data_IF_734415457517
#
_entry.id   IF_734415457517
#
_cell.length_a   1.000
_cell.length_b   1.000
_cell.length_c   1.000
_cell.angle_alpha   90.00
_cell.angle_beta   90.00
_cell.angle_gamma   90.00
#
_symmetry.space_group_name_H-M   'P 1'
#
loop_
_entity.id
_entity.type
_entity.pdbx_description
1 polymer ?
#
# COMPACT_ATOMS: atom_id res chain seq x y z
N UNK A 1 -38.63 -29.04 53.00
CA UNK A 1 -38.37 -28.87 51.81
C UNK A 1 -37.86 -27.30 51.19
N UNK A 2 -37.71 -26.54 52.93
CA UNK A 2 -37.37 -25.57 52.34
C UNK A 2 -35.56 -25.49 52.13
N UNK A 3 -34.76 -26.34 52.67
CA UNK A 3 -33.63 -26.40 52.42
C UNK A 3 -33.68 -27.07 51.07
N UNK A 4 -34.28 -27.59 50.37
CA UNK A 4 -34.16 -28.03 48.84
C UNK A 4 -34.61 -26.38 47.92
N UNK A 5 -35.12 -26.16 48.25
CA UNK A 5 -35.63 -24.31 47.25
C UNK A 5 -34.23 -23.61 47.44
N UNK A 6 -33.56 -23.82 48.83
CA UNK A 6 -32.70 -22.80 48.72
C UNK A 6 -30.91 -23.30 47.94
N UNK A 7 -31.16 -24.65 47.65
CA UNK A 7 -29.85 -25.45 47.16
C UNK A 7 -30.29 -25.10 45.81
N UNK A 8 -31.51 -25.22 45.12
CA UNK A 8 -31.63 -24.66 43.91
C UNK A 8 -31.39 -23.07 43.30
N UNK A 9 -31.94 -22.43 44.51
CA UNK A 9 -31.00 -20.93 44.01
C UNK A 9 -29.98 -20.66 44.62
N UNK A 10 -29.24 -21.50 45.36
CA UNK A 10 -27.42 -21.16 44.99
C UNK A 10 -27.02 -21.84 43.81
N UNK A 11 -27.50 -22.56 43.00
CA UNK A 11 -26.64 -23.25 41.71
C UNK A 11 -27.66 -22.50 40.82
N UNK A 12 -28.55 -21.97 40.68
CA UNK A 12 -28.76 -21.05 39.84
C UNK A 12 -27.67 -19.60 39.67
N UNK A 13 -27.58 -18.83 40.92
CA UNK A 13 -26.82 -18.15 41.05
C UNK A 13 -25.41 -18.26 41.11
N UNK A 14 -24.67 -19.75 41.09
CA UNK A 14 -23.52 -20.26 40.68
C UNK A 14 -23.49 -20.21 39.38
N UNK A 15 -24.51 -20.90 38.69
CA UNK A 15 -24.68 -21.07 36.72
C UNK A 15 -24.65 -19.04 36.09
N UNK A 16 -25.17 -18.63 36.52
CA UNK A 16 -24.93 -17.23 36.30
C UNK A 16 -23.99 -16.22 36.59
N UNK A 17 -22.88 -16.63 37.72
CA UNK A 17 -21.56 -16.34 37.89
C UNK A 17 -21.02 -17.00 37.14
N UNK A 18 -20.71 -18.15 36.88
CA UNK A 18 -20.21 -19.02 35.75
C UNK A 18 -19.84 -18.34 34.13
N UNK A 19 -21.61 -18.16 33.85
CA UNK A 19 -21.91 -17.30 32.78
C UNK A 19 -21.07 -16.16 32.63
N UNK A 20 -21.08 -15.41 33.28
CA UNK A 20 -20.92 -13.69 33.26
C UNK A 20 -19.05 -13.85 33.89
N UNK A 21 -17.97 -14.67 34.21
CA UNK A 21 -17.47 -15.44 34.15
C UNK A 21 -16.06 -15.69 32.77
N UNK A 22 -17.34 -16.60 32.14
CA UNK A 22 -17.36 -17.12 30.37
C UNK A 22 -17.42 -15.46 29.60
N UNK A 23 -18.30 -14.54 29.80
CA UNK A 23 -18.48 -13.45 28.77
C UNK A 23 -17.23 -12.23 29.50
N UNK A 24 -17.22 -12.32 30.78
CA UNK A 24 -15.90 -11.23 30.83
C UNK A 24 -14.11 -12.27 30.30
N UNK A 25 -14.49 -13.57 30.45
CA UNK A 25 -13.13 -14.04 29.62
C UNK A 25 -13.24 -13.94 28.16
N UNK A 26 -14.29 -14.12 27.92
CA UNK A 26 -14.43 -13.85 26.39
C UNK A 26 -14.25 -12.45 25.69
N UNK A 27 -14.82 -11.17 26.55
CA UNK A 27 -14.04 -9.95 26.11
C UNK A 27 -12.61 -9.58 26.47
N UNK A 28 -12.39 -10.03 27.26
CA UNK A 28 -10.77 -10.39 27.55
C UNK A 28 -9.63 -11.11 26.41
N UNK A 29 -10.09 -11.72 26.05
CA UNK A 29 -10.05 -12.68 24.75
C UNK A 29 -10.12 -12.20 23.32
N UNK A 30 -11.23 -11.24 23.09
CA UNK A 30 -11.27 -10.66 22.12
C UNK A 30 -10.70 -9.34 22.30
N UNK A 31 -10.14 -8.89 23.05
CA UNK A 31 -9.38 -7.54 23.65
C UNK A 31 -7.84 -7.83 23.32
N UNK A 32 -7.51 -9.01 23.77
CA UNK A 32 -6.28 -9.61 23.13
C UNK A 32 -5.56 -9.75 22.08
N UNK A 33 -6.76 -10.23 21.57
CA UNK A 33 -6.31 -10.51 19.88
C UNK A 33 -6.63 -9.39 19.01
N UNK A 34 -7.55 -8.20 19.34
CA UNK A 34 -7.53 -6.70 18.58
C UNK A 34 -6.34 -6.26 18.70
N UNK A 35 -5.54 -6.34 20.17
CA UNK A 35 -4.64 -5.61 20.01
C UNK A 35 -3.16 -6.41 19.32
N UNK A 36 -2.73 -7.45 19.17
CA UNK A 36 -1.97 -8.27 18.84
C UNK A 36 -2.17 -7.90 17.35
N UNK A 37 -3.45 -7.82 17.05
CA UNK A 37 -4.00 -7.46 15.77
C UNK A 37 -2.60 -6.35 15.28
N UNK A 38 -3.39 -5.34 16.06
CA UNK A 38 -2.80 -4.12 15.53
C UNK A 38 -1.63 -3.69 15.97
N UNK A 39 -1.22 -4.42 17.16
CA UNK A 39 0.30 -4.40 17.30
C UNK A 39 1.24 -5.27 15.76
N UNK A 40 0.97 -6.14 15.54
CA UNK A 40 1.47 -6.95 14.23
C UNK A 40 1.11 -5.83 13.06
N UNK A 41 0.24 -5.15 12.69
CA UNK A 41 -0.19 -4.48 11.72
C UNK A 41 1.11 -3.49 11.40
N UNK A 42 0.68 -2.52 12.86
CA UNK A 42 2.06 -1.67 13.10
C UNK A 42 3.42 -1.96 12.44
N UNK A 43 3.99 -2.91 13.19
CA UNK A 43 5.24 -3.24 12.85
C UNK A 43 5.12 -3.83 11.34
N UNK A 44 4.40 -4.46 10.81
CA UNK A 44 4.47 -4.28 9.46
C UNK A 44 4.29 -3.10 8.56
N UNK A 45 3.67 -2.31 8.97
CA UNK A 45 3.46 -0.81 7.93
C UNK A 45 4.98 -0.47 8.31
N UNK A 46 5.54 -0.04 9.12
CA UNK A 46 6.65 0.17 9.55
C UNK A 46 8.12 -0.10 8.96
N UNK A 47 8.43 -1.81 8.93
CA UNK A 47 9.11 -3.07 8.63
C UNK A 47 8.40 -1.98 6.57
N UNK A 48 7.48 -2.04 6.11
CA UNK A 48 7.07 -1.42 4.40
C UNK A 48 7.88 -0.56 4.52
N UNK A 49 7.54 0.61 5.19
CA UNK A 49 8.19 2.00 5.60
C UNK A 49 9.55 1.99 5.07
N UNK A 50 10.46 1.31 6.12
CA UNK A 50 11.78 1.18 5.92
C UNK A 50 12.38 0.74 4.43
N UNK A 51 11.76 -0.24 3.88
CA UNK A 51 12.07 -1.15 3.07
C UNK A 51 11.62 0.06 1.50
N UNK A 52 10.52 0.24 1.86
CA UNK A 52 10.36 1.34 0.46
C UNK A 52 11.47 2.36 0.50
N UNK A 53 11.61 3.01 1.33
CA UNK A 53 12.74 4.46 1.63
C UNK A 53 13.70 3.51 1.25
N UNK A 54 14.42 2.11 1.55
CA UNK A 54 15.85 1.66 0.94
C UNK A 54 16.07 1.80 -0.31
N UNK A 55 14.73 1.25 -0.73
CA UNK A 55 14.57 0.93 -2.24
C UNK A 55 14.99 2.26 -2.87
N UNK A 56 14.18 3.64 -2.54
CA UNK A 56 14.19 4.65 -2.97
C UNK A 56 15.68 5.43 -3.02
N UNK A 57 16.14 4.87 -1.67
CA UNK A 57 17.84 5.50 -1.24
C UNK A 57 18.68 4.64 -2.85
N UNK A 58 18.62 3.21 -2.31
CA UNK A 58 19.55 2.51 -3.55
C UNK A 58 19.32 2.94 -4.94
N UNK A 59 18.25 3.51 -5.33
CA UNK A 59 17.64 3.86 -6.51
C UNK A 59 17.98 4.98 -6.96
N UNK A 60 18.20 5.98 -5.70
CA UNK A 60 18.90 7.47 -5.96
C UNK A 60 20.37 7.16 -5.91
N UNK A 61 21.35 6.36 -5.57
CA UNK A 61 22.49 5.82 -5.82
C UNK A 61 22.76 5.34 -6.59
N UNK A 62 22.00 5.26 -7.71
CA UNK A 62 21.82 4.31 -8.91
C UNK A 62 22.59 2.53 -8.46
N UNK A 63 22.04 2.19 -7.47
CA UNK A 63 22.38 0.83 -7.31
C UNK A 63 21.14 -0.38 -7.68
N UNK A 64 21.73 -1.25 -8.59
CA UNK A 64 20.92 -2.04 -9.47
C UNK A 64 20.20 -2.85 -8.34
N UNK A 65 20.69 -3.41 -7.07
CA UNK A 65 19.87 -4.27 -5.66
C UNK A 65 18.66 -3.24 -5.50
N UNK A 66 18.51 -1.73 -5.91
CA UNK A 66 17.38 -0.96 -5.74
C UNK A 66 15.89 -1.86 -5.68
N UNK A 67 16.22 -2.23 -7.67
CA UNK A 67 15.31 -2.89 -8.04
C UNK A 67 14.68 -3.63 -7.43
N UNK A 68 14.94 -4.89 -6.78
CA UNK A 68 15.11 -6.12 -6.08
C UNK A 68 14.16 -5.56 -4.62
N UNK A 69 14.85 -4.71 -3.99
CA UNK A 69 14.32 -4.90 -2.63
C UNK A 69 12.82 -3.75 -2.87
N UNK A 70 13.16 -2.82 -4.49
CA UNK A 70 11.77 -1.73 -4.24
C UNK A 70 10.84 -3.54 -4.75
N UNK A 71 10.97 -4.39 -5.45
CA UNK A 71 9.61 -5.38 -5.70
C UNK A 71 9.19 -5.92 -4.02
N UNK A 72 10.51 -6.66 -3.25
CA UNK A 72 9.70 -6.62 -2.23
C UNK A 72 9.22 -5.45 -1.10
N UNK A 73 9.59 -4.49 -1.34
CA UNK A 73 8.57 -3.44 -0.93
C UNK A 73 7.02 -3.09 -1.66
N UNK A 74 6.94 -3.31 -2.97
CA UNK A 74 5.80 -3.23 -3.38
C UNK A 74 4.70 -4.41 -3.34
N UNK A 75 5.11 -5.77 -3.29
CA UNK A 75 4.70 -7.04 -2.26
C UNK A 75 4.05 -6.76 -0.95
N UNK A 76 4.95 -6.22 -0.16
CA UNK A 76 4.29 -5.91 1.31
C UNK A 76 3.50 -4.53 1.05
N UNK A 77 3.83 -3.79 0.22
CA UNK A 77 2.64 -2.74 0.10
C UNK A 77 0.92 -3.51 -0.23
N UNK A 78 1.51 -3.83 -1.19
CA UNK A 78 -0.14 -5.16 -1.74
C UNK A 78 -0.39 -5.27 -1.16
N UNK A 79 0.25 -6.23 0.25
CA UNK A 79 -0.26 -6.74 1.51
C UNK A 79 -1.30 -6.00 2.04
N UNK A 80 -0.30 -4.73 2.43
CA UNK A 80 -1.16 -3.42 3.46
C UNK A 80 -1.99 -3.25 3.03
N UNK A 81 -2.84 -2.68 1.98
CA UNK A 81 -3.56 -2.13 0.85
C UNK A 81 -4.69 -3.10 0.85
N UNK A 82 -4.51 -4.64 1.03
CA UNK A 82 -5.07 -5.41 0.74
C UNK A 82 -5.91 -5.98 2.06
N UNK A 83 -5.00 -5.55 3.10
CA UNK A 83 -5.99 -5.85 4.53
C UNK A 83 -6.81 -4.39 4.66
N UNK A 84 -6.24 -2.99 4.45
CA UNK A 84 -6.60 -2.30 4.62
C UNK A 84 -8.16 -2.03 3.84
N UNK A 85 -8.02 -2.72 2.76
CA UNK A 85 -9.51 -3.21 1.89
C UNK A 85 -9.36 -1.74 0.69
N UNK A 86 -8.22 -1.51 0.28
CA UNK A 86 -7.60 -0.13 -0.75
C UNK A 86 -7.41 -0.89 -1.48
N UNK A 87 -8.03 -1.63 -2.59
CA UNK A 87 -8.38 -3.00 -3.58
C UNK A 87 -7.58 -1.88 -4.80
N UNK A 88 -8.09 -0.83 -5.17
CA UNK A 88 -7.44 -0.15 -6.25
C UNK A 88 -5.56 0.27 -6.16
N UNK A 89 -5.66 0.59 -4.90
CA UNK A 89 -4.53 1.00 -4.71
C UNK A 89 -3.53 -0.47 -4.27
N UNK A 90 -3.60 -1.47 -4.09
CA UNK A 90 -3.12 -3.08 -3.82
C UNK A 90 -3.06 -3.46 -5.96
N UNK A 91 -4.55 -3.24 -6.69
CA UNK A 91 -4.06 -3.83 -7.51
C UNK A 91 -2.67 -2.88 -8.47
N UNK A 92 -2.90 -1.38 -7.80
CA UNK A 92 -1.93 -0.75 -8.64
C UNK A 92 -0.22 -1.23 -8.27
N UNK A 93 0.14 -1.50 -6.75
CA UNK A 93 1.16 -2.49 -6.60
C UNK A 93 1.61 -3.83 -7.24
N UNK A 94 0.70 -4.58 -8.01
CA UNK A 94 0.59 -5.56 -8.64
C UNK A 94 1.04 -5.13 -9.78
N UNK A 95 0.84 -4.10 -10.33
CA UNK A 95 1.09 -3.60 -12.23
C UNK A 95 2.58 -2.92 -11.68
N UNK A 96 2.74 -2.25 -10.86
CA UNK A 96 4.12 -1.76 -10.49
C UNK A 96 5.08 -2.51 -10.12
N UNK A 97 4.53 -3.65 -9.61
CA UNK A 97 5.86 -4.92 -9.55
C UNK A 97 5.92 -5.39 -11.03
N UNK A 98 5.46 -5.50 -11.52
CA UNK A 98 5.96 -6.13 -13.26
C UNK A 98 6.82 -5.21 -13.89
N UNK A 99 6.32 -3.73 -13.33
CA UNK A 99 7.09 -2.60 -14.04
C UNK A 99 8.77 -2.50 -13.54
N UNK A 100 9.01 -2.91 -12.28
CA UNK A 100 9.97 -3.24 -11.47
C UNK A 100 10.89 -4.29 -11.95
N UNK A 101 10.27 -5.17 -12.48
CA UNK A 101 10.73 -6.38 -12.97
C UNK A 101 11.35 -5.99 -14.03
N UNK A 102 11.16 -5.32 -15.26
CA UNK A 102 11.27 -4.51 -16.52
C UNK A 102 12.75 -3.31 -16.09
N UNK A 103 12.53 -2.75 -15.11
CA UNK A 103 13.28 -2.05 -14.73
C UNK A 103 15.08 -2.69 -14.03
N UNK A 104 14.51 -3.83 -13.66
CA UNK A 104 15.81 -4.28 -13.21
C UNK A 104 16.25 -5.31 -14.25
N UNK A 105 15.54 -5.71 -15.41
CA UNK A 105 16.17 -6.45 -16.85
C UNK A 105 16.78 -5.15 -17.24
N UNK A 106 16.32 -4.11 -17.35
CA UNK A 106 17.15 -2.87 -18.70
C UNK A 106 18.05 -2.31 -17.32
N UNK A 107 18.46 -2.55 -16.02
CA UNK A 107 19.98 -2.04 -15.53
C UNK A 107 20.66 -3.13 -15.36
N UNK A 108 19.89 -4.19 -16.02
CA UNK A 108 21.78 -5.03 -15.70
C UNK A 108 22.94 -4.59 -16.81
N UNK A 109 23.59 -4.53 -16.20
CA UNK A 109 25.24 -4.67 -16.63
C UNK A 109 25.41 -4.90 -17.87
N UNK A 110 25.28 -4.25 -19.17
CA UNK A 110 26.06 -5.54 -20.53
C UNK A 110 27.14 -5.69 -19.95
N UNK A 111 27.67 -6.65 -20.38
CA UNK A 111 28.95 -6.76 -20.52
C UNK A 111 30.07 -5.65 -20.95
N UNK A 112 29.57 -5.15 -21.53
CA UNK A 112 30.70 -3.89 -21.81
C UNK A 112 30.55 -2.67 -20.78
N UNK A 113 31.83 -2.34 -19.75
CA UNK A 113 32.13 -1.51 -18.96
C UNK A 113 31.28 -0.44 -19.40
N UNK A 114 30.76 0.46 -19.70
CA UNK A 114 29.75 1.47 -19.95
C UNK A 114 29.22 2.41 -18.64
N UNK A 115 30.07 3.13 -17.70
CA UNK A 115 29.67 4.04 -16.96
C UNK A 115 28.12 4.20 -17.41
N UNK A 116 27.10 3.98 -15.82
CA UNK A 116 25.80 4.68 -15.97
C UNK A 116 25.63 6.01 -16.48
N UNK A 117 25.02 6.03 -17.72
CA UNK A 117 24.77 7.59 -18.13
C UNK A 117 23.61 7.86 -17.87
N UNK A 118 23.17 8.94 -17.02
CA UNK A 118 21.92 9.50 -16.13
C UNK A 118 21.73 10.96 -17.76
N UNK A 119 20.44 10.36 -17.93
CA UNK A 119 19.57 10.88 -18.85
C UNK A 119 19.11 12.23 -18.25
N UNK A 120 18.43 13.34 -19.45
CA UNK A 120 17.09 14.36 -18.83
C UNK A 120 16.35 14.59 -19.80
N UNK A 121 15.20 14.83 -19.55
CA UNK A 121 13.94 15.18 -20.59
C UNK A 121 14.28 16.61 -21.22
N UNK A 122 14.08 16.54 -22.49
CA UNK A 122 14.19 17.81 -22.97
C UNK A 122 12.67 18.03 -22.98
N UNK A 123 12.50 19.94 -23.15
CA UNK A 123 10.87 19.91 -23.12
C UNK A 123 9.69 19.03 -23.83
N UNK A 124 10.33 18.92 -25.09
CA UNK A 124 9.39 17.58 -25.85
C UNK A 124 9.35 16.46 -25.24
N UNK A 125 10.20 16.16 -24.13
CA UNK A 125 9.78 14.48 -23.63
C UNK A 125 9.19 14.91 -22.50
N UNK A 126 9.23 16.56 -21.72
CA UNK A 126 7.96 16.68 -21.03
C UNK A 126 6.69 16.37 -21.34
N UNK A 127 6.46 17.31 -22.51
CA UNK A 127 5.00 17.33 -23.25
C UNK A 127 4.45 16.19 -23.25
N UNK A 128 5.06 15.29 -23.82
CA UNK A 128 5.05 13.52 -24.09
C UNK A 128 4.72 12.89 -22.61
N UNK A 129 5.61 13.02 -21.76
CA UNK A 129 5.15 12.74 -20.21
C UNK A 129 3.54 13.27 -19.49
N UNK A 130 3.56 14.63 -19.76
CA UNK A 130 2.37 15.26 -19.53
C UNK A 130 0.77 14.87 -20.10
N UNK A 131 1.19 15.04 -21.20
CA UNK A 131 0.82 14.37 -22.50
C UNK A 131 -0.10 12.76 -22.23
N UNK A 132 0.86 11.64 -21.79
CA UNK A 132 0.74 10.42 -21.41
C UNK A 132 -0.22 10.28 -20.17
N UNK A 133 0.13 11.13 -19.11
CA UNK A 133 -0.01 11.12 -17.95
C UNK A 133 -1.65 12.03 -18.14
N UNK A 134 -1.93 12.51 -18.66
CA UNK A 134 -3.55 13.12 -19.33
C UNK A 134 -4.36 12.33 -20.09
N UNK A 135 -4.19 11.75 -21.03
CA UNK A 135 -4.99 10.96 -21.77
C UNK A 135 -5.27 9.04 -21.09
N UNK A 136 -3.77 9.20 -20.33
CA UNK A 136 -4.42 7.54 -20.03
C UNK A 136 -4.75 7.46 -18.63
N UNK A 137 -4.21 8.80 -17.61
CA UNK A 137 -4.73 8.91 -16.34
C UNK A 137 -6.86 8.67 -16.76
N UNK A 138 -7.27 9.83 -17.80
CA UNK A 138 -8.56 10.10 -17.86
C UNK A 138 -8.78 8.57 -17.64
N UNK A 139 -8.40 7.75 -18.95
CA UNK A 139 -8.79 6.20 -19.38
C UNK A 139 -9.02 5.59 -17.91
N UNK A 140 -7.93 5.29 -17.00
CA UNK A 140 -7.94 4.40 -15.75
C UNK A 140 -9.00 5.22 -14.98
N UNK A 141 -8.85 6.68 -14.99
CA UNK A 141 -10.54 7.68 -14.42
C UNK A 141 -11.59 6.64 -14.61
N UNK A 142 -11.96 6.59 -15.81
CA UNK A 142 -12.98 6.37 -16.54
C UNK A 142 -13.64 4.69 -15.60
N UNK A 143 -12.04 4.08 -16.36
CA UNK A 143 -12.34 2.35 -15.72
C UNK A 143 -12.33 2.14 -14.13
N UNK A 144 -12.37 3.31 -13.25
CA UNK A 144 -12.39 3.12 -12.15
C UNK A 144 -13.63 3.37 -11.58
N UNK A 145 -14.42 4.52 -12.48
CA UNK A 145 -15.78 4.73 -12.24
C UNK A 145 -16.39 3.40 -12.75
N UNK A 146 -16.13 3.02 -13.31
CA UNK A 146 -17.21 1.82 -14.20
C UNK A 146 -16.89 0.49 -13.47
N UNK A 147 -15.91 0.26 -12.67
CA UNK A 147 -15.47 -1.23 -12.35
C UNK A 147 -15.05 -1.47 -10.88
N UNK A 148 -15.22 0.14 -9.94
CA UNK A 148 -14.82 0.14 -8.52
C UNK A 148 -15.80 1.35 -7.98
N UNK A 149 -16.22 1.32 -6.46
CA UNK A 149 -16.69 1.91 -5.76
C UNK A 149 -15.54 3.04 -5.04
N UNK A 150 -14.77 3.65 -6.18
CA UNK A 150 -13.89 4.36 -5.24
C UNK A 150 -14.42 6.06 -5.42
N UNK A 151 -13.96 6.74 -4.55
CA UNK A 151 -14.70 8.29 -3.78
C UNK A 151 -13.99 9.32 -4.86
N UNK A 152 -12.58 8.75 -5.21
CA UNK A 152 -11.74 9.39 -5.72
C UNK A 152 -10.84 8.85 -6.81
N UNK A 153 -11.68 8.59 -8.41
CA UNK A 153 -11.42 7.48 -9.06
C UNK A 153 -10.13 8.66 -10.04
N UNK A 154 -10.87 10.51 -10.18
CA UNK A 154 -9.90 10.84 -10.85
C UNK A 154 -8.63 10.79 -10.41
N UNK A 155 -8.39 11.48 -9.35
CA UNK A 155 -7.10 11.33 -8.02
C UNK A 155 -6.55 10.04 -8.36
N UNK A 156 -6.96 9.05 -8.53
CA UNK A 156 -6.45 7.49 -8.45
C UNK A 156 -5.92 7.21 -9.61
N UNK A 157 -7.10 7.64 -10.62
CA UNK A 157 -6.13 7.35 -12.22
C UNK A 157 -4.97 8.28 -12.52
N UNK A 158 -5.17 9.82 -12.59
CA UNK A 158 -3.52 10.20 -12.38
C UNK A 158 -2.71 9.80 -12.01
N UNK A 159 -2.45 9.32 -10.88
CA UNK A 159 -1.77 9.07 -9.59
C UNK A 159 -1.12 7.60 -10.32
N UNK A 160 -2.02 6.94 -10.35
CA UNK A 160 -1.21 5.64 -10.55
C UNK A 160 -0.67 5.54 -11.78
N UNK A 161 -1.09 6.30 -13.57
CA UNK A 161 -0.50 6.73 -14.65
C UNK A 161 0.49 7.56 -14.49
N UNK A 162 0.52 8.13 -13.74
CA UNK A 162 2.31 9.44 -13.10
C UNK A 162 2.97 8.25 -12.48
N UNK A 163 2.68 7.01 -11.89
CA UNK A 163 3.59 6.51 -11.38
C UNK A 163 4.12 5.06 -11.93
N UNK A 164 3.16 4.70 -13.00
CA UNK A 164 3.65 3.84 -14.14
C UNK A 164 4.84 4.59 -15.10
N UNK A 165 4.38 5.76 -15.18
CA UNK A 165 5.17 6.62 -16.38
C UNK A 165 6.70 7.22 -15.73
N UNK A 166 6.58 6.79 -14.28
CA UNK A 166 7.52 7.52 -13.44
C UNK A 166 8.77 6.18 -13.52
N UNK A 167 7.98 4.78 -13.15
CA UNK A 167 9.14 3.67 -13.19
C UNK A 167 9.39 3.47 -14.55
N UNK A 168 8.71 3.85 -15.34
CA UNK A 168 9.27 3.53 -16.81
C UNK A 168 10.51 4.47 -17.30
N UNK A 169 10.50 6.09 -16.67
CA UNK A 169 11.49 6.94 -16.83
C UNK A 169 12.96 6.65 -16.00
N UNK A 170 12.55 5.89 -14.75
CA UNK A 170 13.19 5.30 -13.74
C UNK A 170 13.98 4.53 -14.65
N UNK A 171 13.54 3.48 -14.84
CA UNK A 171 14.10 1.78 -16.40
C UNK A 171 15.10 2.70 -17.10
N UNK A 172 14.81 3.68 -17.60
CA UNK A 172 15.46 3.92 -18.70
C UNK A 172 16.49 5.42 -18.11
N UNK A 173 16.65 5.25 -16.47
CA UNK A 173 17.82 6.10 -16.36
C UNK A 173 17.52 7.47 -16.16
N UNK A 174 16.75 8.20 -16.77
CA UNK A 174 16.05 9.52 -16.67
C UNK A 174 15.41 10.12 -15.56
N UNK A 175 16.64 11.01 -14.87
CA UNK A 175 16.42 11.99 -13.49
C UNK A 175 15.16 12.39 -13.25
N UNK A 176 14.66 12.85 -14.20
CA UNK A 176 13.28 14.09 -14.24
C UNK A 176 12.01 12.80 -13.29
N UNK A 177 12.06 11.44 -13.26
CA UNK A 177 11.03 10.77 -13.06
C UNK A 177 11.37 11.35 -11.14
N UNK A 178 12.37 12.19 -10.27
CA UNK A 178 12.33 12.35 -9.22
C UNK A 178 11.27 13.28 -9.15
N UNK A 179 11.28 14.19 -9.76
CA UNK A 179 10.05 15.25 -9.77
C UNK A 179 8.48 14.44 -9.82
N UNK A 180 7.95 13.44 -10.33
CA UNK A 180 7.34 13.01 -10.33
C UNK A 180 6.70 11.86 -9.34
N UNK A 181 7.63 11.46 -8.52
CA UNK A 181 7.88 10.78 -7.64
C UNK A 181 7.26 11.70 -6.34
N UNK A 182 7.77 12.77 -6.59
CA UNK A 182 7.23 14.01 -5.46
C UNK A 182 6.08 14.17 -5.32
N UNK A 183 5.53 14.45 -6.77
CA UNK A 183 3.97 15.11 -6.69
C UNK A 183 2.82 13.72 -6.56
N UNK A 184 3.20 12.49 -6.84
CA UNK A 184 2.72 10.96 -6.47
C UNK A 184 2.59 11.43 -4.82
N UNK A 185 3.68 11.33 -4.20
CA UNK A 185 3.74 11.26 -2.62
C UNK A 185 2.83 12.33 -1.91
N UNK A 186 3.12 13.30 -2.26
CA UNK A 186 1.99 14.26 -2.56
C UNK A 186 1.03 14.53 -2.56
N UNK A 187 -0.04 13.59 -3.70
CA UNK A 187 -1.38 13.23 -3.68
C UNK A 187 -1.45 12.32 -2.25
N UNK A 188 -0.87 11.10 -2.03
CA UNK A 188 -1.40 9.99 -0.89
C UNK A 188 -1.47 10.93 0.67
N UNK A 189 -0.68 12.26 0.08
CA UNK A 189 -0.93 13.12 1.93
C UNK A 189 -1.99 13.69 1.52
N UNK A 190 -2.61 14.32 0.28
CA UNK A 190 -3.61 15.36 0.36
C UNK A 190 -4.86 14.58 0.11
N UNK A 191 -5.20 13.58 -0.64
CA UNK A 191 -5.90 12.05 -0.57
C UNK A 191 -6.77 11.68 0.78
N UNK A 192 -7.94 12.39 0.66
CA UNK A 192 -8.92 11.82 2.38
C UNK A 192 -9.17 10.61 2.02
N UNK A 193 -8.35 9.76 1.70
CA UNK A 193 -9.19 8.02 1.74
C UNK A 193 -9.31 7.40 2.73
N UNK A 194 -8.60 7.81 4.02
CA UNK A 194 -8.79 7.53 5.53
C UNK A 194 -9.65 8.11 6.02
N UNK A 195 -10.42 9.06 5.49
CA UNK A 195 -11.43 9.84 5.99
C UNK A 195 -13.15 9.31 6.39
N UNK A 196 -13.30 8.62 5.27
CA UNK A 196 -14.56 8.15 5.03
C UNK A 196 -14.66 6.45 5.86
N UNK A 197 -13.51 5.83 5.84
CA UNK A 197 -13.77 3.98 6.48
C UNK A 197 -13.56 4.37 7.65
N UNK A 198 -12.94 5.26 8.05
CA UNK A 198 -13.11 5.66 9.99
C UNK A 198 -14.42 5.87 10.60
N UNK A 199 -15.21 5.66 9.72
CA UNK A 199 -17.19 6.12 10.47
C UNK A 199 -17.16 4.72 10.70
N UNK A 200 -16.78 3.57 10.25
CA UNK A 200 -17.66 2.34 9.88
C UNK A 200 -16.97 0.97 11.05
N UNK A 201 -15.85 1.29 11.71
CA UNK A 201 -15.01 0.66 12.59
C UNK A 201 -15.10 1.40 13.80
#
# INVERSE_FOLDING_TARGET
MQKASQNIGININLLKFMALIRQLQSYYNIYNTLISKINMLHIFDFCTMIVNLLCTFLLARLYVIGWPVGIVGLIMSAGLFSVSGLYADAILQMILLFSFGYGWYSWQPNFSHKKIVVHRLKIIGWLKVLLSIGVFGLLVSQLLIFYTDSTTPYMDGFTSVASLVCVFLASRKIIDNWVIWMVVDSTYIVNPKDICRKRYL
#
